data_IF_009433222940
#
_entry.id   IF_009433222940
#
_cell.length_a   1.000
_cell.length_b   1.000
_cell.length_c   1.000
_cell.angle_alpha   90.00
_cell.angle_beta   90.00
_cell.angle_gamma   90.00
#
_symmetry.space_group_name_H-M   'P 1'
#
loop_
_entity.id
_entity.type
_entity.pdbx_description
1 polymer ?
#
# COMPACT_ATOMS: atom_id res chain seq x y z
N UNK A 1 -6.83 -21.18 7.22
CA UNK A 1 -5.41 -20.65 7.81
C UNK A 1 -4.21 -21.02 7.14
N UNK A 2 -4.00 -19.71 6.27
CA UNK A 2 -2.53 -19.56 5.91
C UNK A 2 -1.65 -18.95 7.02
N UNK A 3 -0.74 -19.29 7.50
CA UNK A 3 0.31 -19.01 8.86
C UNK A 3 1.24 -18.30 8.02
N UNK A 4 0.57 -16.82 7.98
CA UNK A 4 1.13 -15.75 7.48
C UNK A 4 2.56 -15.44 8.31
N UNK A 5 2.10 -15.55 9.45
CA UNK A 5 3.60 -15.56 10.69
C UNK A 5 4.57 -16.06 10.53
N UNK A 6 4.49 -17.84 10.65
CA UNK A 6 5.67 -18.52 10.14
C UNK A 6 6.25 -18.56 8.75
N UNK A 7 5.98 -17.61 7.76
CA UNK A 7 6.48 -16.96 6.62
C UNK A 7 7.39 -15.99 6.93
N UNK A 8 7.40 -14.78 8.30
CA UNK A 8 8.29 -14.47 8.48
C UNK A 8 9.94 -14.56 8.75
N UNK A 9 10.05 -15.84 9.33
CA UNK A 9 11.78 -16.27 9.37
C UNK A 9 12.08 -16.18 7.88
N UNK A 10 11.74 -17.14 7.18
CA UNK A 10 12.09 -17.00 5.59
C UNK A 10 12.64 -15.79 4.94
N UNK A 11 11.46 -14.68 5.01
CA UNK A 11 11.49 -13.79 4.32
C UNK A 11 12.65 -13.05 5.14
N UNK A 12 12.57 -13.11 5.95
CA UNK A 12 14.12 -12.57 6.79
C UNK A 12 15.02 -12.69 6.39
N UNK A 13 15.69 -14.40 6.17
CA UNK A 13 17.06 -14.77 5.58
C UNK A 13 17.29 -14.21 4.13
N UNK A 14 16.04 -13.54 3.48
CA UNK A 14 16.13 -13.27 2.12
C UNK A 14 16.49 -11.86 1.92
N UNK A 15 16.09 -11.38 3.17
CA UNK A 15 16.39 -10.13 3.27
C UNK A 15 18.12 -9.64 3.16
N UNK A 16 18.54 -10.84 3.54
CA UNK A 16 20.14 -10.86 4.09
C UNK A 16 21.10 -10.52 2.58
N UNK A 17 20.15 -10.92 1.85
CA UNK A 17 21.06 -11.45 0.27
C UNK A 17 21.05 -10.29 -0.70
N UNK A 18 21.50 -9.64 -1.65
CA UNK A 18 21.87 -8.42 -2.22
C UNK A 18 20.16 -8.17 -2.88
N UNK A 19 19.76 -7.03 -2.64
CA UNK A 19 18.44 -6.50 -3.59
C UNK A 19 18.69 -5.95 -4.97
N UNK A 20 18.46 -6.80 -5.84
CA UNK A 20 17.95 -5.75 -7.17
C UNK A 20 16.80 -5.78 -7.53
N UNK A 21 15.89 -5.02 -7.69
CA UNK A 21 15.29 -4.53 -7.99
C UNK A 21 14.55 -4.75 -9.35
N UNK A 22 16.00 -4.68 -10.23
CA UNK A 22 15.69 -5.46 -11.62
C UNK A 22 14.82 -6.99 -11.70
N UNK A 23 15.02 -7.86 -10.84
CA UNK A 23 14.85 -9.12 -10.67
C UNK A 23 13.69 -9.04 -10.08
N UNK A 24 12.38 -9.71 -10.99
CA UNK A 24 11.28 -9.90 -10.39
C UNK A 24 10.69 -10.53 -9.06
N UNK A 25 11.93 -11.86 -8.91
CA UNK A 25 10.99 -12.64 -7.69
C UNK A 25 12.15 -12.04 -6.05
N UNK A 26 12.93 -11.06 -6.40
CA UNK A 26 13.18 -10.10 -4.74
C UNK A 26 12.21 -9.05 -5.05
N UNK A 27 11.80 -8.04 -5.83
CA UNK A 27 10.59 -7.66 -5.57
C UNK A 27 9.39 -8.45 -5.22
N UNK A 28 9.03 -9.58 -5.39
CA UNK A 28 8.27 -10.57 -4.68
C UNK A 28 7.88 -10.90 -3.27
N UNK A 29 9.59 -11.60 -3.26
CA UNK A 29 9.79 -11.64 -1.59
C UNK A 29 9.83 -10.14 -0.85
N UNK A 30 10.60 -8.93 -1.18
CA UNK A 30 10.06 -7.67 -0.36
C UNK A 30 8.77 -7.08 -0.17
N UNK A 31 7.88 -7.23 -0.90
CA UNK A 31 6.45 -7.00 -1.22
C UNK A 31 5.37 -8.24 -0.29
N UNK A 32 6.04 -9.69 -0.34
CA UNK A 32 5.34 -10.67 0.27
C UNK A 32 5.67 -10.22 1.82
N UNK A 33 6.70 -10.33 1.82
CA UNK A 33 7.40 -10.21 3.34
C UNK A 33 6.60 -8.79 3.88
N UNK A 34 6.67 -8.19 3.10
CA UNK A 34 5.73 -6.68 4.07
C UNK A 34 4.05 -7.18 4.47
N UNK A 35 3.79 -7.15 3.11
CA UNK A 35 1.83 -7.96 3.21
C UNK A 35 2.29 -9.11 4.36
N UNK A 36 2.54 -9.94 4.48
CA UNK A 36 2.54 -10.72 5.81
C UNK A 36 2.89 -9.90 7.08
N UNK A 37 3.64 -8.60 7.28
CA UNK A 37 3.85 -8.21 8.45
C UNK A 37 2.70 -6.92 8.62
N UNK A 38 2.06 -7.01 7.30
CA UNK A 38 0.70 -5.76 7.77
C UNK A 38 -0.06 -6.86 7.99
N UNK A 39 -0.73 -8.17 7.60
CA UNK A 39 -1.21 -9.48 7.64
C UNK A 39 -1.07 -9.44 9.34
N UNK A 40 -0.16 -9.54 9.73
CA UNK A 40 -0.15 -10.16 11.43
C UNK A 40 0.03 -8.94 12.09
N UNK A 41 -0.12 -7.61 11.85
CA UNK A 41 -0.50 -6.26 12.49
C UNK A 41 1.07 -5.60 12.91
N UNK A 42 2.24 -6.22 12.53
CA UNK A 42 3.54 -6.08 13.24
C UNK A 42 3.85 -4.73 12.85
N UNK A 43 3.26 -3.99 12.90
CA UNK A 43 3.28 -2.39 11.80
C UNK A 43 4.93 -1.91 12.28
N UNK A 44 4.95 -1.82 13.22
CA UNK A 44 6.59 -0.72 13.65
C UNK A 44 7.83 -1.78 13.46
N UNK A 45 7.29 -3.14 13.08
CA UNK A 45 8.28 -4.01 12.27
C UNK A 45 8.39 -3.66 10.53
N UNK A 46 7.28 -3.56 9.81
CA UNK A 46 6.93 -3.16 8.80
C UNK A 46 7.53 -1.70 8.24
N UNK A 47 7.50 -0.76 9.44
CA UNK A 47 7.90 0.41 8.82
C UNK A 47 9.23 0.62 8.69
N UNK A 48 10.52 -0.53 9.35
CA UNK A 48 11.92 -1.10 8.82
C UNK A 48 11.75 -1.24 7.04
N UNK A 49 10.85 -1.60 6.33
CA UNK A 49 10.91 -1.95 5.41
C UNK A 49 11.05 -0.20 4.37
N UNK A 50 10.96 0.91 5.11
CA UNK A 50 10.93 2.58 4.23
C UNK A 50 12.33 2.47 4.57
N UNK A 51 13.70 2.05 4.78
CA UNK A 51 15.12 2.20 4.57
C UNK A 51 15.40 1.38 3.17
N UNK A 52 14.80 0.89 2.46
CA UNK A 52 14.66 -0.20 0.80
C UNK A 52 13.72 1.15 -0.15
N UNK A 53 13.36 2.34 0.20
CA UNK A 53 12.81 3.53 -0.60
C UNK A 53 13.75 3.86 -1.66
N UNK A 54 14.67 3.86 -1.49
CA UNK A 54 15.99 4.36 -2.79
C UNK A 54 16.38 2.78 -3.44
N UNK A 55 15.91 1.88 -2.89
CA UNK A 55 15.85 0.41 -4.15
C UNK A 55 14.88 -0.02 -4.89
N UNK A 56 13.97 -0.37 -4.05
CA UNK A 56 12.30 -0.17 -4.67
C UNK A 56 11.42 0.53 -4.56
N UNK A 57 11.44 2.06 -5.01
CA UNK A 57 11.09 3.33 -4.92
C UNK A 57 10.23 3.16 -6.44
N UNK A 58 11.29 2.62 -7.19
CA UNK A 58 10.47 2.39 -8.41
C UNK A 58 9.31 1.41 -9.31
N UNK A 59 9.15 0.57 -7.93
CA UNK A 59 8.18 -0.76 -8.29
C UNK A 59 6.86 -0.40 -7.21
N UNK A 60 5.60 -0.29 -8.22
CA UNK A 60 4.69 -0.19 -7.75
C UNK A 60 4.00 -1.07 -6.86
N UNK A 61 4.30 -1.85 -6.87
CA UNK A 61 3.60 -3.05 -5.68
C UNK A 61 4.50 -2.34 -4.22
N UNK A 62 5.77 -1.80 -3.85
CA UNK A 62 6.53 -1.30 -3.07
C UNK A 62 5.96 -0.28 -2.56
N UNK A 63 5.93 0.95 -3.66
CA UNK A 63 5.66 2.25 -3.31
C UNK A 63 4.00 2.08 -2.42
N UNK A 64 2.79 1.07 -3.04
CA UNK A 64 1.81 0.89 -2.45
C UNK A 64 1.68 0.27 -1.22
N UNK A 65 2.71 -0.89 -1.13
CA UNK A 65 3.04 -1.77 0.02
C UNK A 65 3.45 -0.71 1.58
N UNK A 66 4.37 0.07 0.82
CA UNK A 66 4.78 1.56 2.30
C UNK A 66 3.44 2.48 2.12
N UNK A 67 2.99 2.69 1.47
CA UNK A 67 1.65 3.44 1.49
C UNK A 67 0.82 3.26 2.85
N UNK A 68 0.12 1.83 2.68
CA UNK A 68 0.06 0.62 3.47
C UNK A 68 0.54 0.90 5.15
N UNK A 69 1.51 0.36 5.25
CA UNK A 69 2.68 0.79 6.27
C UNK A 69 2.81 2.21 6.99
N UNK A 70 2.48 3.60 5.96
CA UNK A 70 3.09 4.12 6.80
C UNK A 70 0.99 4.89 7.02
N UNK A 71 0.22 4.39 6.54
CA UNK A 71 -0.73 4.78 7.03
C UNK A 71 -1.27 3.74 8.43
N UNK A 72 -1.00 2.56 8.50
CA UNK A 72 -1.32 1.89 9.58
C UNK A 72 -0.69 2.17 10.65
N UNK A 73 0.66 2.70 10.53
CA UNK A 73 1.50 3.99 11.58
C UNK A 73 1.07 5.14 11.32
N UNK A 74 -0.07 5.54 11.29
CA UNK A 74 -0.32 6.99 11.26
C UNK A 74 -0.05 8.00 10.73
N UNK A 75 1.22 7.97 9.55
CA UNK A 75 1.64 8.63 8.74
C UNK A 75 0.99 9.09 8.00
N UNK A 76 0.58 9.67 8.26
CA UNK A 76 -0.93 10.12 6.86
C UNK A 76 -0.44 10.74 5.63
N UNK A 77 0.89 11.77 5.84
CA UNK A 77 0.96 12.40 4.63
C UNK A 77 2.49 11.72 4.36
N UNK A 78 3.04 10.78 4.47
CA UNK A 78 3.77 9.96 3.26
C UNK A 78 2.74 8.74 2.55
N UNK A 79 2.16 8.45 3.37
CA UNK A 79 1.02 7.39 2.96
C UNK A 79 0.25 7.66 2.18
N UNK A 80 0.32 9.35 2.40
CA UNK A 80 -0.71 9.82 0.99
C UNK A 80 0.49 10.30 -0.75
N UNK A 81 1.56 10.59 0.27
CA UNK A 81 2.24 10.60 -1.04
C UNK A 81 2.85 9.46 -2.06
N UNK A 82 2.87 8.32 -1.39
CA UNK A 82 2.94 6.78 -2.01
C UNK A 82 2.38 6.59 -2.70
N UNK A 83 0.72 6.95 -2.34
CA UNK A 83 -0.31 6.50 -3.10
C UNK A 83 -0.48 7.48 -4.64
N UNK A 84 -0.52 8.74 -4.14
CA UNK A 84 0.30 9.59 -5.66
C UNK A 84 1.09 9.28 -6.16
N UNK A 85 2.26 8.97 -5.81
CA UNK A 85 3.47 8.45 -6.59
C UNK A 85 2.81 6.85 -7.48
N UNK A 86 1.97 6.46 -6.98
CA UNK A 86 1.88 4.95 -7.87
C UNK A 86 0.88 5.76 -8.50
N UNK A 87 -0.14 6.44 -8.57
CA UNK A 87 -0.95 6.81 -9.70
C UNK A 87 -0.26 6.87 -10.87
N UNK A 88 1.11 8.24 -10.74
CA UNK A 88 1.83 8.37 -11.72
C UNK A 88 3.17 6.89 -12.23
N UNK A 89 2.82 6.19 -12.08
CA UNK A 89 3.38 4.65 -12.29
C UNK A 89 3.07 3.89 -13.39
N UNK A 90 3.49 3.36 -14.00
CA UNK A 90 3.44 2.12 -14.76
C UNK A 90 3.18 0.94 -14.17
N UNK A 91 1.68 0.25 -14.45
CA UNK A 91 0.69 -0.95 -13.70
C UNK A 91 2.20 -1.80 -14.38
N UNK A 92 2.32 -2.84 -13.17
CA UNK A 92 3.38 -3.97 -12.84
C UNK A 92 2.90 -5.45 -12.91
N UNK A 93 2.61 -5.66 -11.74
CA UNK A 93 2.01 -7.04 -11.52
C UNK A 93 0.65 -7.21 -11.13
N UNK A 94 0.15 -5.70 -9.90
CA UNK A 94 -0.91 -6.07 -9.43
C UNK A 94 -1.66 -4.63 -10.10
N UNK A 95 -3.10 -5.32 -10.63
CA UNK A 95 -4.20 -4.98 -11.83
C UNK A 95 -4.65 -4.02 -10.33
N UNK A 96 -4.49 -2.50 -10.76
CA UNK A 96 -5.18 -1.67 -9.54
C UNK A 96 -4.99 -0.48 -8.21
N UNK A 97 -3.37 -1.36 -8.53
CA UNK A 97 -2.58 -0.32 -7.81
C UNK A 97 -2.51 1.11 -8.16
N UNK A 98 -2.05 1.30 -9.83
CA UNK A 98 -1.70 2.58 -10.33
C UNK A 98 -3.41 2.97 -10.42
N UNK A 99 -4.38 2.80 -10.00
CA UNK A 99 -5.32 3.34 -10.23
C UNK A 99 -6.89 2.98 -8.89
N UNK A 100 -7.41 1.88 -8.89
CA UNK A 100 -8.69 2.62 -7.89
C UNK A 100 -8.00 1.84 -6.41
N UNK A 101 -6.92 1.24 -6.04
CA UNK A 101 -6.53 1.15 -4.58
C UNK A 101 -5.79 2.24 -4.14
N UNK A 102 -5.13 2.65 -5.29
CA UNK A 102 -4.24 4.38 -4.71
C UNK A 102 -5.45 5.49 -4.86
N UNK A 103 -6.47 5.74 -5.68
CA UNK A 103 -7.40 6.52 -5.26
C UNK A 103 -8.52 5.90 -4.17
N UNK A 104 -8.71 5.08 -3.80
CA UNK A 104 -9.19 4.07 -2.48
C UNK A 104 -8.94 4.28 -0.82
N UNK A 105 -7.33 4.38 -1.16
CA UNK A 105 -7.29 4.93 0.14
C UNK A 105 -6.34 6.23 0.44
N UNK A 106 -6.44 7.39 -1.13
CA UNK A 106 -6.37 8.68 -0.48
C UNK A 106 -7.94 9.18 0.02
N UNK A 107 -8.62 8.59 -0.61
CA UNK A 107 -10.22 8.70 -0.31
C UNK A 107 -10.12 8.13 1.72
N UNK A 108 -9.68 7.10 2.02
CA UNK A 108 -10.06 6.54 3.26
C UNK A 108 -9.23 7.58 4.15
N UNK A 109 -8.12 7.69 3.61
CA UNK A 109 -7.63 8.86 4.65
C UNK A 109 -7.77 10.05 4.63
N UNK A 110 -8.43 10.53 3.06
CA UNK A 110 -9.25 11.93 3.53
C UNK A 110 -10.08 12.01 4.41
N UNK A 111 -10.82 10.95 4.62
CA UNK A 111 -11.98 10.87 5.15
C UNK A 111 -11.51 10.67 6.73
N UNK A 112 -10.59 10.13 6.91
CA UNK A 112 -10.19 9.53 8.42
C UNK A 112 -9.49 10.92 8.85
N UNK A 113 -9.07 12.02 7.96
CA UNK A 113 -8.78 12.94 8.38
C UNK A 113 -10.22 14.20 8.81
N UNK A 114 -11.24 13.99 8.29
CA UNK A 114 -12.29 14.71 8.14
C UNK A 114 -13.03 15.48 7.34
N UNK A 115 -11.82 15.48 6.06
CA UNK A 115 -12.05 15.92 4.41
C UNK A 115 -13.11 15.04 3.90
N UNK A 116 -14.29 15.39 4.11
CA UNK A 116 -15.39 14.68 3.61
C UNK A 116 -15.57 14.93 1.81
N UNK A 117 -15.23 16.08 1.47
CA UNK A 117 -15.37 17.09 -0.29
C UNK A 117 -14.00 15.84 -0.80
N UNK A 118 -12.67 15.71 -0.31
CA UNK A 118 -12.08 15.23 -0.53
C UNK A 118 -11.81 13.83 -0.80
N UNK A 119 -12.69 13.07 0.27
CA UNK A 119 -12.91 11.97 0.29
C UNK A 119 -13.94 11.34 -0.87
N UNK A 120 -14.80 11.84 -0.95
CA UNK A 120 -15.90 11.69 -2.15
C UNK A 120 -15.06 12.04 -3.80
N UNK A 121 -14.69 12.86 -3.89
CA UNK A 121 -13.73 13.31 -4.99
C UNK A 121 -13.06 11.78 -4.82
N UNK A 122 -12.15 11.35 -4.42
CA UNK A 122 -11.16 10.26 -5.00
C UNK A 122 -11.93 9.08 -4.90
N UNK A 123 -13.08 8.50 -3.99
CA UNK A 123 -13.46 7.75 -3.85
C UNK A 123 -14.44 7.34 -5.63
N UNK A 124 -14.97 8.77 -5.74
CA UNK A 124 -15.24 9.18 -7.53
C UNK A 124 -14.46 8.05 -8.50
N UNK A 125 -13.22 8.94 -8.21
CA UNK A 125 -11.81 8.26 -9.02
C UNK A 125 -11.62 6.93 -8.80
N UNK A 126 -12.26 6.17 -8.01
CA UNK A 126 -11.57 4.69 -7.66
C UNK A 126 -12.78 3.80 -8.59
N UNK A 127 -13.69 4.50 -9.39
CA UNK A 127 -14.83 4.01 -9.86
C UNK A 127 -15.15 3.08 -9.47
N UNK A 128 -15.47 2.14 -10.45
CA UNK A 128 -16.94 0.77 -9.77
C UNK A 128 -15.67 -0.14 -9.08
N UNK A 129 -14.74 0.39 -8.21
CA UNK A 129 -14.01 -0.60 -6.90
C UNK A 129 -15.18 -0.08 -5.74
N UNK A 130 -15.75 -1.93 -5.04
CA UNK A 130 -16.96 -2.30 -4.40
C UNK A 130 -16.73 -1.55 -3.49
N UNK A 131 -15.47 -1.03 -2.13
CA UNK A 131 -15.22 -0.59 -1.28
C UNK A 131 -15.44 0.89 -1.52
N UNK A 132 -14.99 1.38 -2.64
CA UNK A 132 -15.41 3.01 -2.38
C UNK A 132 -16.63 3.19 -2.91
N UNK A 133 -17.35 2.51 -3.89
CA UNK A 133 -18.84 2.91 -3.83
C UNK A 133 -19.48 2.47 -2.06
N UNK A 134 -19.09 1.28 -1.67
CA UNK A 134 -19.96 1.57 -0.49
C UNK A 134 -19.71 2.56 0.47
N UNK A 135 -18.28 3.19 0.53
CA UNK A 135 -18.16 4.43 0.85
C UNK A 135 -18.59 5.45 0.79
N UNK A 136 -19.27 6.07 -0.74
CA UNK A 136 -19.64 7.05 -1.39
C UNK A 136 -20.98 7.11 -0.98
N UNK A 137 -21.69 5.56 -0.91
CA UNK A 137 -23.30 5.37 -0.62
C UNK A 137 -23.15 5.89 1.11
N UNK A 138 -22.23 5.66 1.70
CA UNK A 138 -22.38 5.89 3.03
C UNK A 138 -22.36 7.50 3.58
N UNK A 139 -21.34 8.32 2.47
CA UNK A 139 -21.17 9.58 2.81
C UNK A 139 -22.03 10.57 2.55
N UNK A 140 -22.77 9.87 1.20
CA UNK A 140 -23.94 10.82 0.36
C UNK A 140 -25.19 10.27 1.22
N UNK A 141 -25.55 9.42 2.07
CA UNK A 141 -26.61 9.12 2.63
C UNK A 141 -27.17 10.09 4.13
N UNK A 142 -25.93 10.27 4.60
CA UNK A 142 -26.28 11.07 5.82
C UNK A 142 -26.15 13.05 5.77
#
# INVERSE_FOLDING_TARGET
MRDERSALPWFEQGLDLELDPSIEYVNMMVTGYGQCLIACGENAKALELSKYMDIFGTVPEYVFMMGTIYMNNQLYGDACSCFVKCLSMKENRTKGITSFFAFHNLGAISELLGDKAIAIDFYKRAGDYPRSQARLKALTEE
#
